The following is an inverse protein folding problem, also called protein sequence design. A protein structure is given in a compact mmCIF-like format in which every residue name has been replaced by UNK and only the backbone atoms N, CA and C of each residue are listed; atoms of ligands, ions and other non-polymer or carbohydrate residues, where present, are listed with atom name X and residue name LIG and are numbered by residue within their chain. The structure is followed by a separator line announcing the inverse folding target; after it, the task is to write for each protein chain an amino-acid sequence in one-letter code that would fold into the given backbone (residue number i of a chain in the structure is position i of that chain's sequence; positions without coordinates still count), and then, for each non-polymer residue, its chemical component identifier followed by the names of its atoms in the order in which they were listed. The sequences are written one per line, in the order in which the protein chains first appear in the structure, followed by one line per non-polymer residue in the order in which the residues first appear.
data_IF_588795574131
#
_entry.id   IF_588795574131
#
_cell.length_a   1.000
_cell.length_b   1.000
_cell.length_c   1.000
_cell.angle_alpha   90.00
_cell.angle_beta   90.00
_cell.angle_gamma   90.00
#
_symmetry.space_group_name_H-M   'P 1'
#
loop_
_entity.id
_entity.type
_entity.pdbx_description
1 polymer ?
#
# COMPACT_ATOMS: atom_id res chain seq x y z
N UNK A 1 4.81 -21.65 -19.07
CA UNK A 1 3.34 -21.43 -19.70
C UNK A 1 3.65 -19.73 -19.85
N UNK A 2 2.25 -20.25 -21.20
CA UNK A 2 1.52 -19.20 -21.31
C UNK A 2 0.59 -18.35 -20.87
N UNK A 3 0.08 -17.10 -20.59
CA UNK A 3 -0.37 -15.90 -19.96
C UNK A 3 -1.09 -15.33 -20.84
N UNK A 4 -2.16 -15.11 -20.93
CA UNK A 4 -3.11 -13.99 -21.70
C UNK A 4 -3.71 -12.93 -21.28
N UNK A 5 -3.67 -11.94 -21.06
CA UNK A 5 -4.46 -11.08 -20.02
C UNK A 5 -5.96 -10.58 -21.16
N UNK A 6 -6.89 -10.92 -20.57
CA UNK A 6 -8.12 -10.91 -21.62
C UNK A 6 -9.23 -9.71 -20.87
N UNK A 7 -9.59 -8.89 -22.03
CA UNK A 7 -10.82 -7.76 -21.84
C UNK A 7 -11.47 -8.28 -21.26
N UNK A 8 -11.87 -7.34 -20.45
CA UNK A 8 -13.27 -7.37 -19.46
C UNK A 8 -12.62 -7.94 -17.82
N UNK A 9 -11.90 -8.47 -17.69
CA UNK A 9 -11.26 -8.76 -16.18
C UNK A 9 -11.45 -7.47 -15.62
N UNK A 10 -10.73 -6.73 -15.76
CA UNK A 10 -10.87 -4.96 -14.51
C UNK A 10 -12.16 -4.58 -14.35
N UNK A 11 -13.43 -5.35 -15.39
CA UNK A 11 -14.84 -5.04 -15.31
C UNK A 11 -15.37 -5.99 -14.48
N UNK A 12 -15.21 -6.98 -14.73
CA UNK A 12 -15.62 -8.46 -13.89
C UNK A 12 -15.66 -8.34 -12.56
N UNK A 13 -13.84 -7.43 -12.18
CA UNK A 13 -13.28 -7.65 -10.70
C UNK A 13 -14.55 -6.50 -10.04
N UNK A 14 -14.78 -5.25 -10.77
CA UNK A 14 -15.48 -4.48 -9.83
C UNK A 14 -16.91 -4.75 -9.90
N UNK A 15 -17.53 -5.59 -11.12
CA UNK A 15 -18.73 -6.08 -11.08
C UNK A 15 -19.32 -7.64 -10.30
N UNK A 16 -18.36 -7.38 -9.66
CA UNK A 16 -18.47 -9.24 -8.50
C UNK A 16 -18.84 -9.95 -9.59
N UNK A 17 -18.37 -10.37 -10.80
CA UNK A 17 -18.43 -11.18 -11.91
C UNK A 17 -17.73 -12.11 -11.78
N UNK A 18 -17.90 -13.34 -12.71
CA UNK A 18 -16.53 -14.14 -12.82
C UNK A 18 -15.88 -13.84 -13.79
N UNK A 19 -14.07 -13.33 -13.48
CA UNK A 19 -13.68 -12.54 -14.07
C UNK A 19 -13.29 -13.59 -15.34
N UNK A 20 -13.33 -13.31 -16.91
CA UNK A 20 -12.76 -14.14 -18.57
C UNK A 20 -11.32 -14.68 -17.72
N UNK A 21 -10.67 -14.01 -17.19
CA UNK A 21 -9.41 -14.18 -17.14
C UNK A 21 -8.92 -13.94 -15.61
N UNK A 22 -7.60 -14.70 -14.78
CA UNK A 22 -6.74 -14.44 -13.85
C UNK A 22 -6.08 -14.06 -13.85
N UNK A 23 -5.20 -13.60 -15.11
CA UNK A 23 -3.98 -12.69 -15.69
C UNK A 23 -4.11 -11.18 -15.39
N UNK A 24 -3.69 -10.29 -15.05
CA UNK A 24 -3.34 -8.75 -14.77
C UNK A 24 -1.66 -8.67 -14.76
N UNK A 25 -1.44 -7.63 -15.23
CA UNK A 25 -0.55 -6.87 -14.80
C UNK A 25 -0.50 -5.70 -14.34
N UNK A 26 0.21 -5.31 -13.03
CA UNK A 26 0.53 -4.90 -12.48
C UNK A 26 1.24 -3.15 -13.08
N UNK A 27 0.79 -1.81 -13.48
CA UNK A 27 1.24 -0.93 -14.14
C UNK A 27 2.31 -0.11 -12.55
N UNK A 28 1.12 0.37 -11.97
CA UNK A 28 1.59 0.78 -10.20
C UNK A 28 1.49 0.13 -8.98
N UNK A 29 2.67 0.98 -8.13
CA UNK A 29 2.72 0.49 -6.74
C UNK A 29 3.23 1.91 -6.16
N UNK A 30 1.70 1.97 -5.25
CA UNK A 30 2.15 2.99 -4.45
C UNK A 30 1.51 2.65 -3.40
N UNK A 31 2.86 3.66 -1.98
CA UNK A 31 2.25 2.92 -0.40
C UNK A 31 1.12 4.01 0.17
N UNK A 32 0.12 3.67 0.67
CA UNK A 32 -1.03 4.58 1.06
C UNK A 32 -0.62 5.40 2.37
N UNK A 33 -0.87 6.46 2.13
CA UNK A 33 -0.48 7.42 2.62
C UNK A 33 -2.04 8.11 3.47
N UNK A 34 -2.09 9.27 4.89
CA UNK A 34 -3.08 9.74 5.31
C UNK A 34 -3.32 11.04 5.89
N UNK A 35 -3.15 11.98 5.51
CA UNK A 35 -2.20 13.44 5.83
C UNK A 35 -0.87 13.33 5.57
N UNK A 36 -0.21 12.91 4.61
CA UNK A 36 0.94 12.97 3.96
C UNK A 36 1.68 11.86 5.23
N UNK A 37 1.15 10.86 5.97
CA UNK A 37 1.60 10.19 7.08
C UNK A 37 1.37 8.55 6.70
N UNK A 38 2.78 8.21 6.72
CA UNK A 38 2.54 6.53 5.83
C UNK A 38 1.89 5.45 6.99
N UNK A 39 0.91 4.91 7.13
CA UNK A 39 0.17 3.67 7.40
C UNK A 39 0.87 2.86 7.97
N UNK A 40 0.42 2.77 9.33
CA UNK A 40 1.27 1.51 10.37
C UNK A 40 0.11 0.88 10.86
N UNK A 41 0.03 -0.29 10.22
CA UNK A 41 0.88 -1.48 9.35
C UNK A 41 0.41 -0.88 7.69
N UNK A 42 1.69 -1.07 7.34
CA UNK A 42 1.61 -0.73 5.55
C UNK A 42 0.56 -1.63 4.97
N UNK A 43 0.08 -0.08 4.04
CA UNK A 43 -1.11 -0.77 3.41
C UNK A 43 -0.57 -0.03 1.89
N UNK A 44 -0.71 -1.02 0.58
CA UNK A 44 -0.06 -0.45 -0.65
C UNK A 44 -1.41 -0.67 -1.50
N UNK A 45 -1.45 0.44 -2.57
CA UNK A 45 -2.12 0.38 -3.70
C UNK A 45 -1.43 -0.04 -5.19
N UNK A 46 -2.12 -0.91 -5.55
CA UNK A 46 -1.29 -0.93 -7.07
C UNK A 46 -2.37 -0.77 -7.98
N UNK A 47 -2.10 -0.24 -8.93
CA UNK A 47 -3.14 -0.30 -10.33
C UNK A 47 -2.43 -1.64 -11.16
N UNK A 48 -3.71 -2.61 -11.47
CA UNK A 48 -3.59 -3.40 -12.45
C UNK A 48 -4.27 -3.32 -14.20
N UNK A 49 -4.19 -3.77 -14.89
CA UNK A 49 -4.38 -4.25 -16.02
C UNK A 49 -4.63 -5.20 -17.10
N UNK A 50 -5.74 -5.46 -17.42
CA UNK A 50 -5.99 -6.79 -18.48
C UNK A 50 -5.57 -6.28 -20.00
N UNK A 51 -4.88 -5.46 -19.94
CA UNK A 51 -4.28 -4.95 -21.15
C UNK A 51 -5.30 -4.27 -22.11
N UNK A 52 -6.31 -3.89 -21.75
CA UNK A 52 -7.62 -2.89 -22.25
C UNK A 52 -8.03 -2.01 -21.22
N UNK A 53 -8.26 -2.59 -20.11
CA UNK A 53 -8.71 -0.99 -19.16
C UNK A 53 -8.09 -1.63 -17.85
N UNK A 54 -7.66 -0.82 -17.23
CA UNK A 54 -7.05 -0.40 -15.62
C UNK A 54 -7.42 -0.40 -14.49
N UNK A 55 -7.73 -1.07 -13.51
CA UNK A 55 -8.48 -0.39 -12.23
C UNK A 55 -7.30 -0.23 -10.95
N UNK A 56 -7.24 0.75 -9.87
CA UNK A 56 -6.66 0.49 -8.53
C UNK A 56 -7.44 -0.33 -8.13
N UNK A 57 -6.17 -1.34 -7.17
CA UNK A 57 -6.77 -2.05 -6.14
C UNK A 57 -6.02 -1.99 -5.01
N UNK A 58 -6.52 -2.58 -3.65
CA UNK A 58 -5.48 -2.31 -2.60
C UNK A 58 -5.05 -4.10 -2.84
N UNK A 59 -4.08 -4.22 -2.27
CA UNK A 59 -3.19 -5.25 -1.43
C UNK A 59 -3.63 -6.01 -0.20
N UNK A 60 -3.79 -7.29 0.37
CA UNK A 60 -3.80 -7.30 1.36
C UNK A 60 -2.55 -7.17 2.15
N UNK A 61 -2.82 -6.57 3.29
CA UNK A 61 -1.72 -6.73 4.27
C UNK A 61 -0.72 -7.86 3.86
N UNK A 62 -0.92 -9.32 4.13
CA UNK A 62 -0.25 -10.41 3.93
C UNK A 62 0.58 -10.37 2.65
N UNK A 63 0.07 -9.24 1.58
CA UNK A 63 1.66 -9.57 0.61
C UNK A 63 2.06 -7.91 0.19
N UNK A 64 2.27 -7.58 1.33
CA UNK A 64 3.36 -6.36 1.52
C UNK A 64 4.59 -6.76 1.60
N UNK A 65 5.51 -7.71 1.94
CA UNK A 65 6.35 -8.36 1.78
C UNK A 65 6.47 -8.63 0.24
N UNK A 66 5.36 -9.18 -0.40
CA UNK A 66 5.89 -9.02 -2.16
C UNK A 66 6.52 -7.92 -3.08
N UNK A 67 5.55 -6.38 -2.46
CA UNK A 67 6.03 -5.43 -2.39
C UNK A 67 7.13 -5.20 -1.85
N UNK A 68 7.53 -4.94 -0.86
CA UNK A 68 9.32 -5.04 -0.06
C UNK A 68 10.54 -5.68 -0.90
N UNK A 69 9.86 -6.80 -1.27
CA UNK A 69 10.97 -7.69 -1.79
C UNK A 69 11.02 -7.39 -3.23
N UNK A 70 10.66 -6.15 -3.71
CA UNK A 70 10.24 -6.47 -5.08
C UNK A 70 9.75 -6.87 -6.32
N UNK A 71 9.44 -8.47 -5.22
CA UNK A 71 8.66 -9.46 -6.14
C UNK A 71 7.12 -8.95 -6.83
N UNK A 72 6.85 -8.14 -6.16
CA UNK A 72 5.34 -7.29 -6.87
C UNK A 72 5.68 -6.16 -7.16
N UNK A 73 6.42 -5.78 -8.70
CA UNK A 73 6.47 -4.59 -9.19
C UNK A 73 6.32 -4.04 -10.10
N UNK A 74 5.68 -2.65 -10.59
CA UNK A 74 5.41 -2.68 -12.23
C UNK A 74 6.15 -3.60 -12.92
N UNK A 75 4.98 -3.56 -14.12
CA UNK A 75 5.40 -4.61 -15.23
C UNK A 75 4.85 -6.21 -14.71
N UNK A 76 5.24 -6.28 -13.51
CA UNK A 76 4.72 -7.67 -13.26
C UNK A 76 3.60 -8.30 -13.90
N UNK A 77 3.48 -9.50 -14.15
CA UNK A 77 2.37 -9.93 -14.54
C UNK A 77 1.67 -11.13 -13.47
N UNK A 78 0.52 -11.18 -12.95
CA UNK A 78 -0.07 -12.04 -11.61
C UNK A 78 -1.23 -12.57 -12.45
N UNK A 79 -1.00 -13.71 -11.67
CA UNK A 79 -2.07 -14.52 -11.19
C UNK A 79 -2.96 -14.14 -10.15
N UNK A 80 -4.21 -13.78 -9.69
CA UNK A 80 -5.23 -13.42 -8.92
C UNK A 80 -5.93 -14.94 -8.58
N UNK A 81 -5.40 -15.33 -7.38
CA UNK A 81 -6.29 -16.49 -6.92
C UNK A 81 -6.83 -16.39 -6.13
N UNK A 82 -7.12 -15.52 -5.22
CA UNK A 82 -8.11 -14.92 -4.31
C UNK A 82 -8.32 -13.30 -4.59
N UNK A 83 -9.46 -12.88 -4.13
CA UNK A 83 -10.04 -11.49 -3.77
C UNK A 83 -11.31 -11.16 -3.20
N UNK A 84 -11.11 -10.37 -2.81
CA UNK A 84 -12.34 -9.45 -2.26
C UNK A 84 -12.91 -8.03 -2.73
N UNK A 85 -14.15 -7.76 -2.41
CA UNK A 85 -14.15 -6.52 -2.51
C UNK A 85 -15.31 -5.98 -1.54
N UNK A 86 -14.66 -4.76 -1.26
CA UNK A 86 -15.96 -3.94 -0.28
C UNK A 86 -16.35 -2.52 -1.23
N UNK A 87 -17.42 -2.13 -0.08
CA UNK A 87 -17.83 -1.03 -0.99
C UNK A 87 -18.13 0.01 0.13
N UNK A 88 -17.10 1.09 -0.22
CA UNK A 88 -17.14 2.21 0.75
C UNK A 88 -17.51 3.38 0.32
N UNK A 89 -18.89 3.86 0.76
CA UNK A 89 -20.00 4.68 0.34
C UNK A 89 -20.35 4.36 -1.13
N UNK A 90 -19.53 4.91 -2.53
CA UNK A 90 -20.49 4.59 -3.34
C UNK A 90 -18.99 4.31 -4.62
N UNK A 91 -18.21 3.78 -3.53
CA UNK A 91 -16.86 2.87 -4.20
C UNK A 91 -16.57 1.76 -4.12
N UNK A 92 -16.54 0.47 -5.02
CA UNK A 92 -15.94 -0.69 -5.16
C UNK A 92 -14.73 -0.36 -4.89
N UNK A 93 -14.36 -1.04 -3.96
CA UNK A 93 -12.40 -1.50 -3.97
C UNK A 93 -12.29 -3.06 -3.79
N UNK A 94 -11.68 -2.93 -4.92
CA UNK A 94 -11.19 -4.28 -5.13
C UNK A 94 -9.85 -4.64 -3.86
N UNK A 95 -9.86 -5.46 -2.87
CA UNK A 95 -8.69 -6.23 -2.12
C UNK A 95 -8.07 -7.53 -3.01
N UNK A 96 -6.88 -7.81 -3.05
CA UNK A 96 -6.03 -8.67 -3.47
C UNK A 96 -5.26 -9.53 -2.52
N UNK A 97 -5.68 -11.02 -2.32
CA UNK A 97 -5.55 -11.22 -0.99
C UNK A 97 -4.54 -12.66 -1.28
N UNK A 98 -4.55 -12.82 -2.61
CA UNK A 98 -3.72 -14.41 -2.93
C UNK A 98 -3.45 -14.00 -4.37
N UNK A 99 -1.81 -13.44 -4.55
CA UNK A 99 -1.60 -13.58 -6.27
C UNK A 99 -0.42 -14.48 -6.18
N UNK A 100 0.08 -14.86 -7.55
CA UNK A 100 0.99 -15.78 -7.90
C UNK A 100 2.02 -14.63 -8.97
N UNK A 101 3.13 -14.14 -9.27
CA UNK A 101 3.70 -13.76 -9.93
C UNK A 101 4.54 -14.44 -11.03
N UNK A 102 3.65 -14.31 -12.41
CA UNK A 102 3.54 -15.23 -13.13
C UNK A 102 5.14 -14.89 -14.47
N UNK A 103 5.29 -13.40 -14.74
CA UNK A 103 5.89 -13.14 -15.26
C UNK A 103 6.39 -11.66 -14.94
N UNK A 104 7.48 -11.16 -16.06
CA UNK A 104 7.89 -9.89 -16.16
C UNK A 104 8.35 -9.57 -17.48
N UNK A 105 7.28 -9.03 -18.14
CA UNK A 105 7.50 -8.26 -19.37
C UNK A 105 8.35 -6.89 -19.13
N UNK A 106 8.87 -6.93 -20.77
CA UNK A 106 9.96 -5.15 -19.97
C UNK A 106 8.90 -3.88 -20.79
N UNK A 107 7.47 -4.34 -21.09
CA UNK A 107 6.68 -3.02 -21.14
C UNK A 107 5.19 -3.29 -21.09
N UNK A 108 4.46 -2.67 -20.94
CA UNK A 108 2.81 -2.77 -20.56
C UNK A 108 2.40 -3.56 -22.05
N UNK A 109 1.73 -4.48 -21.77
CA UNK A 109 0.48 -5.14 -22.22
C UNK A 109 -0.66 -4.71 -22.96
N UNK A 110 -0.94 -4.33 -23.54
CA UNK A 110 -2.18 -3.60 -24.75
C UNK A 110 -1.48 -2.43 -25.07
N UNK A 111 -3.19 -1.88 -25.60
CA UNK A 111 -2.57 -0.26 -26.17
C UNK A 111 -3.94 0.19 -25.99
N UNK A 112 -3.19 1.87 -25.49
CA UNK A 112 -4.77 2.62 -24.95
C UNK A 112 -5.50 2.31 -23.48
N UNK A 113 -4.71 2.26 -22.37
CA UNK A 113 -5.53 1.63 -21.37
C UNK A 113 -6.64 2.45 -21.00
N UNK A 114 -7.54 2.27 -20.63
CA UNK A 114 -8.30 2.55 -19.74
C UNK A 114 -8.94 2.76 -18.34
N UNK A 115 -9.07 3.58 -17.63
CA UNK A 115 -8.90 3.81 -15.93
C UNK A 115 -10.69 3.67 -15.90
N UNK A 116 -11.39 2.37 -15.44
CA UNK A 116 -12.43 2.32 -14.76
C UNK A 116 -12.78 3.24 -13.58
N UNK A 117 -14.29 3.52 -13.87
CA UNK A 117 -14.68 4.06 -12.95
C UNK A 117 -15.20 3.22 -11.35
N UNK A 118 -14.33 3.46 -10.35
CA UNK A 118 -14.48 2.12 -9.36
C UNK A 118 -15.81 2.66 -8.51
N UNK A 119 -16.62 3.68 -9.03
CA UNK A 119 -17.92 4.11 -8.39
C UNK A 119 -19.03 3.55 -8.78
N UNK A 120 -19.63 2.52 -7.87
CA UNK A 120 -20.73 1.94 -8.20
C UNK A 120 -22.17 2.87 -8.36
N UNK A 121 -22.03 4.31 -7.89
CA UNK A 121 -23.25 5.00 -7.89
C UNK A 121 -22.56 6.28 -8.06
N UNK A 122 -22.28 7.24 -9.01
CA UNK A 122 -21.15 8.54 -8.74
C UNK A 122 -22.34 9.49 -8.39
N UNK A 123 -23.39 9.10 -8.77
CA UNK A 123 -24.80 10.38 -8.36
C UNK A 123 -24.88 10.41 -7.45
N UNK A 124 -25.02 9.35 -5.82
CA UNK A 124 -25.30 9.47 -4.77
C UNK A 124 -24.09 9.39 -3.64
N UNK A 125 -22.94 10.11 -3.88
CA UNK A 125 -21.92 10.12 -3.63
C UNK A 125 -21.92 10.93 -2.04
N UNK A 126 -22.40 12.09 -2.49
CA UNK A 126 -22.81 13.76 -1.27
C UNK A 126 -23.30 12.61 -0.09
N UNK A 127 -24.62 12.35 -0.79
CA UNK A 127 -25.58 11.65 0.33
C UNK A 127 -25.16 10.60 0.82
N UNK A 128 -24.31 9.61 0.28
CA UNK A 128 -23.61 8.31 1.16
C UNK A 128 -22.56 9.26 1.99
N UNK A 129 -21.95 9.71 1.71
CA UNK A 129 -20.73 10.72 2.62
C UNK A 129 -21.46 11.21 3.62
N UNK A 130 -22.25 11.71 3.49
CA UNK A 130 -23.13 12.34 4.48
C UNK A 130 -23.68 11.39 5.63
N UNK A 131 -24.26 10.25 5.43
CA UNK A 131 -24.49 9.18 6.37
C UNK A 131 -23.37 8.77 6.76
N UNK A 132 -22.17 8.53 6.28
CA UNK A 132 -20.94 7.50 6.78
C UNK A 132 -20.23 8.65 7.99
N UNK A 133 -20.56 10.12 8.10
CA UNK A 133 -20.17 11.09 8.88
C UNK A 133 -21.05 10.68 10.14
N UNK A 134 -22.71 11.02 9.73
CA UNK A 134 -23.62 11.25 10.75
C UNK A 134 -23.19 9.91 11.78
N UNK A 135 -23.09 8.56 11.49
CA UNK A 135 -23.21 7.18 11.97
C UNK A 135 -21.46 7.43 13.22
N UNK A 136 -20.47 8.16 12.36
CA UNK A 136 -19.14 8.13 13.39
C UNK A 136 -19.69 8.77 14.31
N UNK A 137 -20.59 10.28 14.30
CA UNK A 137 -21.13 11.28 15.19
C UNK A 137 -21.78 10.41 16.52
N UNK A 138 -22.23 9.36 16.00
CA UNK A 138 -22.98 9.10 17.16
C UNK A 138 -22.03 7.43 18.12
N UNK A 139 -21.08 7.39 17.82
CA UNK A 139 -20.08 6.54 18.46
C UNK A 139 -19.27 6.60 19.40
N UNK A 140 -19.55 7.77 19.97
CA UNK A 140 -19.28 8.36 21.30
C UNK A 140 -20.19 8.57 22.39
N UNK A 141 -20.92 7.09 22.64
CA UNK A 141 -21.54 7.00 23.62
C UNK A 141 -21.01 6.33 24.99
N UNK A 142 -21.43 7.14 26.32
CA UNK A 142 -20.44 6.87 27.72
C UNK A 142 -20.80 5.48 27.96
N UNK A 143 -19.22 4.85 28.66
CA UNK A 143 -18.50 3.98 29.22
C UNK A 143 -20.13 4.08 30.89
N UNK A 144 -20.74 2.68 30.68
CA UNK A 144 -21.93 2.75 31.72
C UNK A 144 -21.17 2.33 32.67
N UNK A 145 -20.20 2.82 33.31
CA UNK A 145 -19.92 2.15 34.50
C UNK A 145 -21.16 2.31 35.83
N UNK A 146 -21.58 1.33 35.54
CA UNK A 146 -22.28 1.02 36.99
C UNK A 146 -22.38 -0.64 37.31
N UNK A 147 -21.79 -0.88 38.81
CA UNK A 147 -21.69 -1.85 39.49
C UNK A 147 -21.39 -3.31 39.11
N UNK A 148 -20.38 -3.37 39.43
CA UNK A 148 -20.23 -5.63 39.80
C UNK A 148 -18.92 -5.23 40.48
N UNK A 149 -19.17 -5.52 41.83
CA UNK A 149 -18.12 -6.43 42.79
C UNK A 149 -16.79 -5.87 43.30
N UNK A 150 -17.26 -5.67 44.20
CA UNK A 150 -15.51 -6.14 45.71
C UNK A 150 -14.46 -6.07 45.84
N UNK A 151 -14.21 -5.66 46.91
CA UNK A 151 -13.38 -4.96 47.60
C UNK A 151 -11.89 -6.16 47.58
N UNK A 152 -10.94 -5.13 47.89
CA UNK A 152 -9.94 -6.13 48.53
C UNK A 152 -8.45 -5.32 47.86
N UNK A 153 -7.90 -4.11 48.41
CA UNK A 153 -7.04 -3.88 49.39
C UNK A 153 -5.67 -4.77 49.36
N UNK A 154 -4.82 -4.03 48.58
CA UNK A 154 -3.49 -4.08 49.12
C UNK A 154 -2.44 -3.36 48.59
N UNK A 155 -1.95 -1.84 49.21
CA UNK A 155 -0.94 -1.10 49.29
C UNK A 155 0.37 -1.80 49.04
N UNK A 156 1.47 -1.11 48.47
CA UNK A 156 2.63 -0.34 48.70
C UNK A 156 2.92 0.66 48.31
N UNK A 157 3.70 1.46 48.99
CA UNK A 157 4.04 2.67 48.21
C UNK A 157 5.59 2.51 48.29
N UNK A 158 6.50 3.02 47.36
CA UNK A 158 7.87 3.83 47.33
C UNK A 158 8.17 4.76 46.30
N UNK A 159 8.19 5.90 46.32
CA UNK A 159 9.76 7.14 47.04
C UNK A 159 10.96 6.19 46.06
N UNK A 160 11.76 6.79 45.48
CA UNK A 160 12.09 8.40 45.13
C UNK A 160 12.91 8.58 44.01
N UNK A 161 12.40 9.75 43.78
CA UNK A 161 13.49 11.09 43.35
C UNK A 161 14.96 10.41 42.87
N UNK A 162 15.38 11.90 42.66
CA UNK A 162 16.95 12.15 41.69
C UNK A 162 18.18 11.53 41.24
N UNK A 163 18.58 11.97 40.32
CA UNK A 163 19.68 12.74 40.14
C UNK A 163 20.87 11.94 39.41
N UNK A 164 20.75 12.80 38.12
CA UNK A 164 22.42 13.47 37.60
C UNK A 164 23.94 12.13 37.58
N UNK A 165 23.92 11.93 36.44
CA UNK A 165 25.63 12.08 36.09
C UNK A 165 26.03 11.80 34.52
N UNK A 166 27.02 13.12 34.38
CA UNK A 166 27.71 12.80 33.29
C UNK A 166 29.12 12.10 33.03
N UNK A 167 29.67 11.98 31.83
CA UNK A 167 30.93 12.28 31.69
C UNK A 167 31.57 11.01 31.22
N UNK A 168 31.75 10.99 30.06
CA UNK A 168 33.13 10.08 29.41
C UNK A 168 33.42 9.09 29.55
N UNK A 169 34.02 8.32 28.15
CA UNK A 169 35.45 8.03 27.71
C UNK A 169 35.38 7.28 26.47
N UNK A 170 36.45 7.60 25.89
CA UNK A 170 36.83 7.74 25.11
C UNK A 170 37.47 6.07 23.86
N UNK A 171 38.04 6.74 22.86
CA UNK A 171 38.49 5.44 21.35
C UNK A 171 37.70 5.62 20.36
N UNK A 172 38.58 6.47 19.26
CA UNK A 172 40.11 6.10 18.86
C UNK A 172 40.22 5.23 17.84
N UNK A 173 40.10 5.15 16.61
CA UNK A 173 41.25 5.09 15.42
C UNK A 173 40.48 5.76 14.03
N UNK A 174 40.82 6.93 13.67
CA UNK A 174 40.81 6.79 12.04
C UNK A 174 41.93 6.28 11.35
N UNK A 175 42.62 6.90 10.31
CA UNK A 175 42.06 7.71 9.30
C UNK A 175 42.45 7.30 7.78
N UNK A 176 42.89 8.37 6.97
CA UNK A 176 43.18 8.26 5.65
C UNK A 176 42.31 7.79 4.53
N UNK A 177 41.65 9.15 3.81
CA UNK A 177 42.17 10.34 2.66
C UNK A 177 43.35 9.14 1.61
N UNK A 178 42.76 9.90 0.78
CA UNK A 178 43.64 9.93 -0.66
C UNK A 178 42.61 10.56 -1.90
N UNK A 179 42.98 12.20 -1.51
CA UNK A 179 42.76 12.91 -3.09
C UNK A 179 44.06 12.42 -4.11
N UNK A 180 43.99 12.19 -5.56
CA UNK A 180 44.64 12.60 -6.34
C UNK A 180 44.53 13.36 -7.66
N UNK A 181 44.46 14.43 -7.40
CA UNK A 181 44.36 15.91 -8.66
C UNK A 181 45.20 15.80 -9.73
N UNK A 182 44.71 16.32 -10.81
CA UNK A 182 45.40 16.73 -11.80
C UNK A 182 46.19 15.81 -13.07
N UNK A 183 46.41 16.28 -13.86
CA UNK A 183 46.36 17.33 -15.16
C UNK A 183 46.52 16.85 -16.53
N UNK A 184 45.80 16.72 -17.60
CA UNK A 184 45.81 17.76 -18.76
C UNK A 184 46.42 17.43 -19.90
N UNK A 185 45.86 18.15 -21.19
CA UNK A 185 46.51 18.12 -22.63
C UNK A 185 45.92 17.58 -23.37
N UNK A 186 45.36 17.95 -24.31
CA UNK A 186 45.07 18.57 -25.55
C UNK A 186 45.75 18.06 -26.78
N UNK A 187 45.03 18.12 -28.11
CA UNK A 187 43.91 19.08 -28.85
C UNK A 187 43.70 18.04 -30.35
N UNK A 188 43.87 18.65 -31.05
CA UNK A 188 43.00 18.43 -32.67
C UNK A 188 43.44 17.79 -33.29
N UNK A 189 42.00 17.83 -34.60
CA UNK A 189 41.98 18.31 -36.35
C UNK A 189 41.69 16.93 -36.61
N UNK A 190 40.67 17.58 -37.65
CA UNK A 190 40.48 17.68 -39.50
C UNK A 190 39.78 16.26 -39.77
N UNK A 191 38.98 15.59 -41.01
CA UNK A 191 38.45 16.32 -42.02
C UNK A 191 37.04 16.29 -42.25
#
# INVERSE_FOLDING_TARGET
MTFDLVNGTCAALLDDSAPPSRYVQVLKVEQVAVGGLKLDPEQYRITISDGSQCIPVMLGMDLNKMVSSSQLAPLAVVCIEDYLWVNVCTLRIVILTEVTVVARPSQVIGSKLELLNVSTDPANVMETVAKYLDIKAQGDMPINEDASSDTCGLSNASTTDESVREADDTGATGPEEREVSEKVEDDPVAV
#
